data_IF_048506621608
#
_entry.id   IF_048506621608
#
_cell.length_a   1.000
_cell.length_b   1.000
_cell.length_c   1.000
_cell.angle_alpha   90.00
_cell.angle_beta   90.00
_cell.angle_gamma   90.00
#
_symmetry.space_group_name_H-M   'P 1'
#
loop_
_entity.id
_entity.type
_entity.pdbx_description
1 polymer ?
#
# COMPACT_ATOMS: atom_id res chain seq x y z
N UNK A 1 -24.55 1.54 16.75
CA UNK A 1 -24.58 0.46 15.52
C UNK A 1 -23.44 -0.83 16.43
N UNK A 2 -23.91 -2.14 15.73
CA UNK A 2 -22.51 -2.46 16.05
C UNK A 2 -21.68 -2.81 14.85
N UNK A 3 -20.67 -2.21 14.46
CA UNK A 3 -19.46 -2.27 13.40
C UNK A 3 -18.19 -3.29 13.69
N UNK A 4 -18.34 -4.30 12.73
CA UNK A 4 -17.34 -5.54 12.85
C UNK A 4 -16.27 -5.34 11.49
N UNK A 5 -14.71 -4.81 12.19
CA UNK A 5 -13.94 -4.48 10.84
C UNK A 5 -12.99 -5.92 10.80
N UNK A 6 -13.28 -6.47 9.57
CA UNK A 6 -12.04 -7.50 9.28
C UNK A 6 -10.82 -7.46 8.85
N UNK A 7 -9.87 -7.74 8.95
CA UNK A 7 -8.64 -7.13 8.59
C UNK A 7 -7.95 -6.35 9.54
N UNK A 8 -7.02 -6.50 10.29
CA UNK A 8 -6.92 -5.34 11.24
C UNK A 8 -5.18 -4.83 10.53
N UNK A 9 -4.94 -4.90 9.88
CA UNK A 9 -3.87 -4.69 8.98
C UNK A 9 -3.80 -3.20 8.97
N UNK A 10 -2.75 -2.22 8.68
CA UNK A 10 -2.61 -0.53 8.19
C UNK A 10 -4.28 -0.36 8.42
N UNK A 11 -5.02 -0.14 7.22
CA UNK A 11 -6.17 0.00 6.19
C UNK A 11 -7.22 -0.49 7.57
N UNK A 12 -7.38 -2.07 8.42
CA UNK A 12 -7.77 -1.91 9.19
C UNK A 12 -8.04 -1.10 10.79
N UNK A 13 -6.82 -0.99 11.34
CA UNK A 13 -6.54 -0.53 12.55
C UNK A 13 -6.62 1.02 12.38
N UNK A 14 -6.64 1.62 11.07
CA UNK A 14 -7.09 3.57 10.80
C UNK A 14 -8.42 3.53 10.68
N UNK A 15 -9.00 2.62 10.08
CA UNK A 15 -10.57 2.54 9.94
C UNK A 15 -11.42 2.40 11.41
N UNK A 16 -10.71 1.68 12.47
CA UNK A 16 -10.90 1.22 14.05
C UNK A 16 -10.85 2.83 14.97
N UNK A 17 -9.47 3.47 14.79
CA UNK A 17 -8.99 4.59 15.28
C UNK A 17 -9.96 5.33 14.73
N UNK A 18 -10.05 6.19 13.13
CA UNK A 18 -11.27 7.10 12.87
C UNK A 18 -13.01 6.66 13.51
N UNK A 19 -13.11 4.95 13.50
CA UNK A 19 -14.49 5.01 14.04
C UNK A 19 -14.32 5.41 15.39
N UNK A 20 -13.81 4.79 16.63
CA UNK A 20 -13.37 5.94 18.08
C UNK A 20 -13.19 6.83 17.83
N UNK A 21 -12.98 7.79 17.28
CA UNK A 21 -13.19 9.01 17.08
C UNK A 21 -14.56 10.14 16.79
N UNK A 22 -14.97 9.54 15.64
CA UNK A 22 -16.31 10.15 14.95
C UNK A 22 -17.73 9.49 15.46
N UNK A 23 -17.55 8.34 15.86
CA UNK A 23 -18.53 6.87 16.30
C UNK A 23 -18.49 6.45 17.98
N UNK A 24 -18.01 7.19 18.56
CA UNK A 24 -17.50 6.83 19.67
C UNK A 24 -18.65 6.06 20.87
N UNK A 25 -19.86 5.83 20.30
CA UNK A 25 -20.81 5.56 21.27
C UNK A 25 -21.21 3.86 20.55
N UNK A 26 -21.05 4.01 19.30
CA UNK A 26 -21.00 2.61 18.69
C UNK A 26 -19.89 1.63 18.94
N UNK A 27 -21.15 0.19 19.14
CA UNK A 27 -19.87 -0.71 19.58
C UNK A 27 -19.09 -1.52 18.67
N UNK A 28 -17.95 -1.13 18.89
CA UNK A 28 -16.16 -1.67 17.48
C UNK A 28 -15.81 -3.11 18.29
N UNK A 29 -16.01 -3.94 16.96
CA UNK A 29 -15.04 -5.03 16.97
C UNK A 29 -14.35 -5.49 15.71
N UNK A 30 -13.42 -6.13 16.37
CA UNK A 30 -11.81 -6.57 15.54
C UNK A 30 -12.39 -7.90 15.11
N UNK A 31 -12.06 -8.26 13.52
CA UNK A 31 -11.43 -9.55 13.28
C UNK A 31 -10.36 -9.81 12.57
N UNK A 32 -9.12 -10.38 13.12
CA UNK A 32 -7.97 -10.95 12.60
C UNK A 32 -7.31 -12.16 12.62
N UNK A 33 -6.84 -12.85 11.66
CA UNK A 33 -6.69 -14.62 11.59
C UNK A 33 -5.02 -14.43 12.20
N UNK A 34 -4.30 -13.10 12.23
CA UNK A 34 -2.98 -13.40 13.28
C UNK A 34 -3.69 -12.64 14.52
N UNK A 35 -3.18 -13.37 15.80
CA UNK A 35 -3.25 -13.48 17.01
C UNK A 35 -2.57 -12.78 18.01
N UNK A 36 -1.44 -11.92 17.40
CA UNK A 36 -0.61 -11.16 18.15
C UNK A 36 -1.31 -9.65 17.77
N UNK A 37 -1.77 -9.64 16.23
CA UNK A 37 -2.92 -8.21 16.33
C UNK A 37 -3.88 -8.33 17.07
N UNK A 38 -4.74 -9.43 17.00
CA UNK A 38 -5.78 -9.67 18.16
C UNK A 38 -5.52 -9.10 19.15
N UNK A 39 -4.26 -9.81 20.23
CA UNK A 39 -3.83 -9.66 20.99
C UNK A 39 -3.45 -7.94 21.25
N UNK A 40 -2.79 -7.42 20.38
CA UNK A 40 -2.45 -6.02 20.33
C UNK A 40 -3.95 -4.92 20.56
N UNK A 41 -4.74 -5.60 19.69
CA UNK A 41 -6.18 -4.77 19.71
C UNK A 41 -6.77 -4.72 20.94
N UNK A 42 -7.40 -5.55 21.59
CA UNK A 42 -7.27 -5.96 23.33
C UNK A 42 -6.46 -5.05 24.51
N UNK A 43 -5.59 -4.84 23.70
CA UNK A 43 -4.39 -3.76 24.94
C UNK A 43 -5.01 -2.60 24.78
N UNK A 44 -5.50 -2.21 23.24
CA UNK A 44 -5.89 -1.17 23.25
C UNK A 44 -7.42 -0.68 23.30
N UNK A 45 -7.93 -1.53 23.97
CA UNK A 45 -9.62 -1.61 24.62
C UNK A 45 -10.35 -1.97 23.56
N UNK A 46 -10.29 -2.66 22.29
CA UNK A 46 -11.14 -2.75 21.21
C UNK A 46 -11.63 -4.41 21.09
N UNK A 47 -12.52 -4.86 21.31
CA UNK A 47 -12.55 -6.19 20.86
C UNK A 47 -12.82 -7.11 20.19
N UNK A 48 -12.02 -7.69 20.27
CA UNK A 48 -11.09 -8.76 18.84
C UNK A 48 -10.89 -9.92 19.01
N UNK A 49 -10.90 -10.48 17.89
CA UNK A 49 -11.00 -12.25 17.90
C UNK A 49 -10.39 -12.65 16.86
N UNK A 50 -10.02 -14.31 16.53
CA UNK A 50 -9.93 -14.71 15.39
C UNK A 50 -11.56 -14.87 14.34
N UNK A 51 -12.37 -14.82 14.94
CA UNK A 51 -13.77 -14.84 14.06
C UNK A 51 -14.90 -13.82 14.95
N UNK A 52 -15.95 -13.83 14.27
CA UNK A 52 -16.67 -13.08 14.54
C UNK A 52 -17.81 -13.68 15.26
N UNK A 53 -17.90 -13.51 16.50
CA UNK A 53 -18.36 -14.38 18.00
C UNK A 53 -20.46 -14.32 17.58
N UNK A 54 -20.82 -13.11 17.34
CA UNK A 54 -22.10 -12.72 17.37
C UNK A 54 -22.41 -12.03 16.19
N UNK A 55 -22.48 -12.28 14.98
CA UNK A 55 -22.45 -12.05 13.14
C UNK A 55 -23.79 -11.54 13.21
N UNK A 56 -24.78 -11.76 14.21
CA UNK A 56 -26.28 -11.63 14.11
C UNK A 56 -26.84 -10.49 14.84
N UNK A 57 -26.18 -9.60 15.30
CA UNK A 57 -25.42 -8.60 16.05
C UNK A 57 -25.08 -6.92 15.06
N UNK A 58 -24.25 -7.71 14.63
CA UNK A 58 -23.70 -6.68 13.51
C UNK A 58 -24.29 -5.98 12.71
N UNK A 59 -24.71 -4.90 12.64
CA UNK A 59 -25.52 -3.74 11.90
C UNK A 59 -24.34 -3.55 10.31
N UNK A 60 -22.86 -3.32 11.07
CA UNK A 60 -21.82 -2.65 9.65
C UNK A 60 -20.57 -3.89 9.41
N UNK A 61 -20.61 -4.30 8.25
CA UNK A 61 -19.34 -4.90 8.55
C UNK A 61 -18.64 -4.40 7.42
N UNK A 62 -16.88 -3.85 8.15
CA UNK A 62 -15.61 -3.50 7.07
C UNK A 62 -14.65 -4.40 6.82
N UNK A 63 -14.33 -4.72 5.84
CA UNK A 63 -13.31 -5.87 4.99
C UNK A 63 -12.49 -5.02 4.73
N UNK A 64 -11.23 -5.09 5.16
CA UNK A 64 -10.21 -4.48 5.27
C UNK A 64 -8.96 -5.34 4.81
N UNK A 65 -9.22 -6.77 4.33
CA UNK A 65 -7.97 -7.56 4.45
C UNK A 65 -7.43 -7.39 3.64
N UNK A 66 -5.90 -8.01 3.49
CA UNK A 66 -4.86 -8.27 1.72
C UNK A 66 -5.95 -8.81 1.11
N UNK A 67 -5.66 -8.00 -0.33
CA UNK A 67 -6.69 -9.59 -1.30
C UNK A 67 -5.78 -11.31 -0.83
N UNK A 68 -4.51 -11.13 -0.94
CA UNK A 68 -3.95 -12.50 -0.79
C UNK A 68 -3.63 -12.41 -2.35
N UNK A 69 -3.15 -13.81 -2.43
CA UNK A 69 -2.73 -14.95 -3.51
C UNK A 69 -4.38 -14.83 -4.23
N UNK A 70 -4.54 -14.71 -5.53
CA UNK A 70 -5.86 -15.08 -6.12
C UNK A 70 -7.31 -14.36 -5.68
N UNK A 71 -6.79 -13.56 -4.60
CA UNK A 71 -7.81 -13.59 -3.79
C UNK A 71 -8.69 -13.89 -2.85
N UNK A 72 -7.94 -15.00 -2.42
CA UNK A 72 -8.16 -16.46 -1.61
C UNK A 72 -8.84 -15.70 0.23
N UNK A 73 -8.06 -14.76 0.42
CA UNK A 73 -7.79 -14.11 1.84
C UNK A 73 -9.20 -13.16 1.93
N UNK A 74 -9.92 -12.24 1.08
CA UNK A 74 -10.47 -11.72 0.63
C UNK A 74 -12.00 -12.62 0.83
N UNK A 75 -12.04 -13.55 -0.36
CA UNK A 75 -13.11 -14.46 -0.26
C UNK A 75 -13.35 -15.21 1.08
N UNK A 76 -12.69 -16.00 1.73
CA UNK A 76 -12.43 -16.34 3.39
C UNK A 76 -13.06 -15.25 3.67
N UNK A 77 -13.06 -14.05 4.01
CA UNK A 77 -13.23 -12.99 5.16
C UNK A 77 -14.66 -13.18 4.82
N UNK A 78 -14.88 -12.55 3.32
CA UNK A 78 -16.80 -12.48 2.81
C UNK A 78 -17.29 -14.22 3.30
N UNK A 79 -17.11 -15.15 3.14
CA UNK A 79 -17.61 -16.23 3.60
C UNK A 79 -17.53 -16.17 5.00
N UNK A 80 -16.67 -15.49 5.81
CA UNK A 80 -16.89 -15.64 7.05
C UNK A 80 -18.11 -14.63 7.76
N UNK A 81 -18.69 -13.81 6.43
CA UNK A 81 -19.40 -12.91 7.11
C UNK A 81 -20.89 -13.42 6.92
N UNK A 82 -21.88 -12.87 7.80
CA UNK A 82 -23.37 -13.24 7.89
C UNK A 82 -24.07 -12.19 7.88
N UNK A 83 -24.49 -11.81 7.26
CA UNK A 83 -24.91 -10.41 7.21
C UNK A 83 -26.79 -10.43 8.03
N UNK A 84 -27.21 -10.20 8.84
CA UNK A 84 -28.34 -9.96 9.24
C UNK A 84 -29.54 -8.96 8.40
N UNK A 85 -30.93 -9.16 8.16
CA UNK A 85 -31.58 -8.36 7.60
C UNK A 85 -30.77 -6.73 7.64
N UNK A 86 -31.00 -6.23 6.68
CA UNK A 86 -30.92 -4.19 6.34
C UNK A 86 -29.01 -4.04 6.80
N UNK A 87 -28.68 -4.97 7.17
CA UNK A 87 -26.92 -5.05 7.73
C UNK A 87 -25.90 -4.42 6.07
N UNK A 88 -25.01 -3.42 6.76
CA UNK A 88 -24.05 -2.93 5.06
C UNK A 88 -22.88 -3.98 5.24
N UNK A 89 -22.55 -4.44 4.51
CA UNK A 89 -21.25 -5.35 3.78
C UNK A 89 -20.79 -4.28 3.26
N UNK A 90 -19.41 -3.21 3.73
CA UNK A 90 -18.58 -2.49 3.18
C UNK A 90 -17.23 -2.95 2.76
N UNK A 91 -16.89 -3.27 1.54
CA UNK A 91 -14.98 -3.41 0.93
C UNK A 91 -14.32 -2.26 0.74
N UNK A 92 -13.55 -1.98 1.97
CA UNK A 92 -12.64 -1.34 1.33
C UNK A 92 -11.27 -1.99 1.17
N UNK A 93 -10.85 -3.34 1.13
CA UNK A 93 -9.56 -3.69 0.20
C UNK A 93 -9.31 -3.46 -1.18
N UNK A 94 -8.12 -3.04 -1.92
CA UNK A 94 -7.91 -2.69 -3.04
C UNK A 94 -8.52 -3.83 -4.20
N UNK A 95 -9.21 -4.15 -4.93
CA UNK A 95 -9.82 -4.90 -5.83
C UNK A 95 -9.27 -5.12 -7.42
N UNK A 96 -9.25 -6.43 -7.82
CA UNK A 96 -9.19 -6.03 -9.19
C UNK A 96 -10.29 -6.24 -9.92
N UNK A 97 -10.68 -5.66 -11.17
CA UNK A 97 -11.86 -5.00 -11.59
C UNK A 97 -13.13 -6.29 -11.79
N UNK A 98 -14.21 -6.27 -11.45
CA UNK A 98 -15.44 -7.10 -11.30
C UNK A 98 -15.30 -8.02 -10.35
N UNK A 99 -14.48 -7.50 -8.93
CA UNK A 99 -14.55 -8.72 -7.70
C UNK A 99 -15.64 -8.43 -6.94
N UNK A 100 -16.31 -7.45 -6.70
CA UNK A 100 -17.24 -6.59 -5.87
C UNK A 100 -18.19 -7.26 -6.97
N UNK A 101 -18.55 -7.70 -7.84
CA UNK A 101 -19.54 -8.74 -8.43
C UNK A 101 -19.59 -9.83 -8.22
N UNK A 102 -18.22 -10.80 -8.34
CA UNK A 102 -18.10 -11.91 -7.90
C UNK A 102 -18.12 -12.28 -6.09
N UNK A 103 -18.59 -10.84 -5.69
CA UNK A 103 -18.74 -11.18 -4.56
C UNK A 103 -20.06 -10.67 -3.94
N UNK A 104 -20.69 -10.39 -4.90
CA UNK A 104 -22.28 -10.38 -4.65
C UNK A 104 -22.96 -12.11 -5.14
N UNK A 105 -22.36 -12.39 -5.90
CA UNK A 105 -22.58 -13.85 -6.64
C UNK A 105 -22.38 -14.54 -5.57
N UNK A 106 -21.21 -14.59 -4.39
CA UNK A 106 -20.76 -15.53 -3.92
C UNK A 106 -21.34 -15.50 -2.85
N UNK A 107 -22.12 -14.03 -2.06
CA UNK A 107 -23.78 -14.22 -1.15
C UNK A 107 -24.91 -14.64 -1.89
N UNK A 108 -24.97 -14.84 -2.84
CA UNK A 108 -26.52 -15.41 -3.87
C UNK A 108 -26.41 -16.63 -3.21
N UNK A 109 -24.90 -17.30 -3.81
CA UNK A 109 -24.98 -19.17 -3.92
C UNK A 109 -25.27 -19.46 -2.01
N UNK A 110 -24.86 -18.41 -1.25
CA UNK A 110 -25.08 -18.53 -0.05
C UNK A 110 -26.62 -17.83 0.51
N UNK A 111 -27.55 -17.61 -0.59
CA UNK A 111 -28.96 -17.69 -0.05
C UNK A 111 -29.45 -15.98 0.30
N UNK A 112 -28.34 -15.34 0.31
CA UNK A 112 -28.18 -13.98 0.48
C UNK A 112 -28.52 -12.94 -0.81
N UNK A 113 -29.80 -11.79 -0.53
CA UNK A 113 -29.73 -10.94 -1.83
C UNK A 113 -29.47 -9.47 -1.40
N UNK A 114 -27.95 -9.37 -1.98
CA UNK A 114 -27.40 -7.97 -2.08
C UNK A 114 -28.78 -6.84 -2.60
N UNK A 115 -28.63 -5.83 -1.87
CA UNK A 115 -29.66 -4.75 -2.10
C UNK A 115 -30.95 -4.86 -1.88
N UNK A 116 -31.04 -6.40 -1.40
CA UNK A 116 -32.91 -6.46 -0.33
C UNK A 116 -32.59 -7.26 1.44
N UNK A 117 -31.88 -8.08 1.02
CA UNK A 117 -32.07 -8.74 2.25
C UNK A 117 -30.61 -8.08 2.91
N UNK A 118 -29.53 -7.53 2.13
CA UNK A 118 -28.47 -7.02 3.33
C UNK A 118 -27.85 -5.74 2.05
N UNK A 119 -27.13 -4.88 2.22
CA UNK A 119 -26.06 -4.03 1.09
C UNK A 119 -24.84 -4.17 1.51
N UNK A 120 -24.48 -4.13 0.22
CA UNK A 120 -23.24 -4.39 -0.69
C UNK A 120 -22.53 -2.96 -1.40
N UNK A 121 -21.20 -2.60 -0.80
CA UNK A 121 -20.50 -1.63 -1.74
C UNK A 121 -18.78 -1.48 -1.49
N UNK A 122 -18.39 -1.37 -2.14
CA UNK A 122 -17.38 -1.08 -2.29
C UNK A 122 -16.56 0.69 -2.36
N UNK A 123 -15.69 0.49 -1.32
CA UNK A 123 -15.45 2.03 -1.00
C UNK A 123 -13.96 1.48 -0.86
N UNK A 124 -12.84 1.67 -1.79
CA UNK A 124 -11.64 1.16 -1.99
C UNK A 124 -11.03 2.32 -1.01
N UNK A 125 -10.10 1.84 -0.33
CA UNK A 125 -8.98 2.67 0.61
C UNK A 125 -8.31 3.95 0.01
N UNK A 126 -7.91 5.27 0.42
CA UNK A 126 -7.47 6.03 -0.28
C UNK A 126 -6.62 6.88 0.37
N UNK A 127 -6.25 6.61 1.88
CA UNK A 127 -5.17 7.10 2.82
C UNK A 127 -3.94 6.76 2.49
N UNK A 128 -3.22 7.52 2.16
CA UNK A 128 -1.70 7.23 2.68
C UNK A 128 -0.89 7.38 3.63
N UNK A 129 -0.79 6.42 4.36
CA UNK A 129 -0.31 6.16 5.98
C UNK A 129 0.96 6.81 6.41
N UNK A 130 0.86 7.59 7.10
CA UNK A 130 2.53 8.53 7.33
C UNK A 130 2.32 9.86 6.51
N UNK A 131 1.71 10.18 5.03
CA UNK A 131 1.72 11.43 4.56
C UNK A 131 0.74 11.82 4.97
N UNK A 132 -0.40 11.27 4.35
CA UNK A 132 -2.14 12.46 4.42
C UNK A 132 -2.13 12.73 6.39
N UNK A 133 -1.85 14.10 6.51
CA UNK A 133 -1.93 14.32 7.31
C UNK A 133 -3.50 14.94 8.38
N UNK A 134 -4.52 14.55 7.41
CA UNK A 134 -5.95 14.32 7.30
C UNK A 134 -6.25 13.31 6.63
N UNK A 135 -6.55 12.14 7.32
CA UNK A 135 -7.60 10.76 6.31
C UNK A 135 -9.28 10.88 6.09
N UNK A 136 -9.69 12.59 6.48
CA UNK A 136 -11.02 12.54 6.93
C UNK A 136 -10.91 13.83 4.96
N UNK A 137 -9.58 14.59 4.91
CA UNK A 137 -9.91 15.45 3.86
C UNK A 137 -9.94 14.36 1.81
N UNK A 138 -9.53 13.49 2.22
CA UNK A 138 -9.37 12.28 0.94
C UNK A 138 -10.71 12.15 0.55
N UNK A 139 -11.23 12.38 -0.47
CA UNK A 139 -12.71 12.15 -1.19
C UNK A 139 -12.33 11.02 -1.11
N UNK A 140 -13.41 9.93 -1.40
CA UNK A 140 -13.99 8.41 -1.58
C UNK A 140 -14.92 8.12 -2.66
N UNK A 141 -13.92 7.14 -3.09
CA UNK A 141 -15.36 6.58 -4.19
C UNK A 141 -15.74 5.64 -3.56
N UNK A 142 -16.93 5.57 -4.00
CA UNK A 142 -17.73 4.87 -3.24
C UNK A 142 -19.00 4.49 -4.31
N UNK A 143 -19.36 3.02 -4.50
CA UNK A 143 -20.07 2.44 -5.51
C UNK A 143 -20.94 1.11 -4.80
N UNK A 144 -22.17 0.78 -4.64
CA UNK A 144 -23.30 -0.19 -4.45
C UNK A 144 -23.48 -0.86 -5.46
N UNK A 145 -23.73 -2.56 -5.13
CA UNK A 145 -23.96 -3.25 -6.10
C UNK A 145 -25.57 -3.20 -6.66
N UNK A 146 -26.10 -2.12 -6.26
CA UNK A 146 -27.52 -1.55 -6.09
C UNK A 146 -27.84 -0.55 -5.82
N UNK A 147 -28.90 0.46 -6.20
CA UNK A 147 -29.03 1.37 -5.81
C UNK A 147 -29.08 1.57 -4.23
N UNK A 148 -29.96 1.04 -3.63
CA UNK A 148 -30.05 0.93 -2.59
C UNK A 148 -29.00 0.37 -1.51
N UNK A 149 -27.87 -0.21 -2.18
CA UNK A 149 -26.53 -0.29 -1.79
C UNK A 149 -25.86 0.90 -1.46
N UNK A 150 -25.78 1.77 -2.41
CA UNK A 150 -24.81 2.96 -2.57
C UNK A 150 -25.59 3.69 -1.70
N UNK A 151 -27.07 4.19 -1.54
CA UNK A 151 -27.87 5.05 -0.59
C UNK A 151 -27.13 4.41 0.62
N UNK A 152 -27.05 3.66 1.55
CA UNK A 152 -27.03 2.89 2.44
C UNK A 152 -25.62 2.96 2.79
N UNK A 153 -24.55 2.36 1.86
CA UNK A 153 -23.08 3.35 2.02
C UNK A 153 -22.93 4.34 2.28
N UNK A 154 -23.61 5.80 1.16
CA UNK A 154 -23.70 6.62 1.49
C UNK A 154 -24.03 7.03 2.56
N UNK A 155 -25.11 7.11 3.45
CA UNK A 155 -24.94 7.20 4.79
C UNK A 155 -24.59 6.72 5.63
N UNK A 156 -24.15 5.44 5.71
CA UNK A 156 -22.91 5.38 6.42
C UNK A 156 -21.65 5.79 6.40
N UNK A 157 -21.15 6.14 5.67
CA UNK A 157 -19.48 7.22 5.26
C UNK A 157 -20.24 8.46 5.61
N UNK A 158 -20.95 9.05 5.16
CA UNK A 158 -21.46 10.41 5.89
C UNK A 158 -21.59 10.41 6.94
N UNK A 159 -22.13 9.65 7.67
CA UNK A 159 -22.26 10.16 9.68
C UNK A 159 -20.12 9.41 9.69
N UNK A 160 -19.51 8.85 9.24
CA UNK A 160 -18.22 8.87 9.49
C UNK A 160 -17.56 10.03 9.34
N UNK A 161 -18.05 11.47 8.78
CA UNK A 161 -17.60 12.66 7.89
C UNK A 161 -16.61 12.12 7.07
N UNK A 162 -16.49 11.45 6.00
CA UNK A 162 -16.00 10.86 4.94
C UNK A 162 -16.47 11.82 3.34
N UNK A 163 -15.66 12.44 3.35
CA UNK A 163 -16.37 12.92 1.99
C UNK A 163 -16.35 11.86 1.01
N UNK A 164 -17.50 12.11 -0.24
CA UNK A 164 -18.05 10.62 -0.79
C UNK A 164 -17.69 11.11 -2.61
N UNK A 165 -17.34 10.34 -3.31
CA UNK A 165 -17.50 10.70 -4.92
C UNK A 165 -18.33 9.37 -5.52
N UNK A 166 -19.74 9.22 -5.40
CA UNK A 166 -20.17 8.33 -5.78
C UNK A 166 -20.14 7.92 -7.28
N UNK A 167 -20.32 6.89 -7.56
CA UNK A 167 -19.85 5.79 -9.19
C UNK A 167 -21.31 5.12 -9.01
N UNK A 168 -21.55 5.00 -10.94
CA UNK A 168 -22.86 4.47 -10.75
C UNK A 168 -22.24 2.66 -10.72
N UNK A 169 -21.50 2.18 -10.69
CA UNK A 169 -20.93 0.39 -10.87
C UNK A 169 -19.88 0.65 -9.82
N UNK A 170 -19.89 -0.69 -9.24
CA UNK A 170 -18.29 -1.33 -8.97
C UNK A 170 -17.29 -1.30 -9.39
N UNK A 171 -17.25 -1.32 -10.47
CA UNK A 171 -15.66 -1.80 -11.70
C UNK A 171 -15.21 -0.30 -11.39
N UNK A 172 -16.28 0.45 -11.71
CA UNK A 172 -15.47 2.17 -11.67
C UNK A 172 -14.77 2.20 -10.60
N UNK A 173 -15.55 2.00 -9.67
CA UNK A 173 -14.87 1.97 -8.32
C UNK A 173 -13.57 1.36 -7.91
N UNK A 174 -13.32 -0.13 -8.46
CA UNK A 174 -12.44 -0.46 -8.44
C UNK A 174 -11.46 -0.45 -9.18
N UNK A 175 -11.44 0.12 -10.65
CA UNK A 175 -10.74 0.63 -11.37
C UNK A 175 -10.03 1.84 -11.29
N UNK A 176 -10.69 3.22 -10.37
CA UNK A 176 -10.60 4.08 -9.86
C UNK A 176 -9.35 3.86 -9.13
N UNK A 177 -8.86 2.98 -8.16
CA UNK A 177 -8.11 2.91 -6.91
C UNK A 177 -6.96 2.15 -8.10
N UNK A 178 -6.86 1.18 -9.00
CA UNK A 178 -6.07 0.77 -9.55
C UNK A 178 -5.19 1.79 -10.57
N UNK A 179 -6.15 2.47 -11.34
CA UNK A 179 -5.70 3.39 -12.13
C UNK A 179 -4.69 4.93 -11.29
N UNK A 180 -5.12 5.25 -9.81
CA UNK A 180 -4.37 6.09 -8.96
C UNK A 180 -3.05 5.50 -8.62
N UNK A 181 -2.97 4.04 -8.47
CA UNK A 181 -1.46 3.62 -7.92
C UNK A 181 -1.28 2.99 -9.52
N UNK A 182 -1.67 2.77 -10.40
CA UNK A 182 -0.52 2.54 -11.66
C UNK A 182 0.07 3.65 -12.38
N UNK A 183 -0.72 4.73 -11.94
CA UNK A 183 -0.38 6.50 -12.75
C UNK A 183 0.91 6.97 -12.23
N UNK A 184 1.10 6.81 -10.62
CA UNK A 184 1.91 7.18 -9.52
C UNK A 184 2.94 6.50 -10.29
N UNK A 185 2.81 4.77 -10.38
CA UNK A 185 4.17 3.76 -10.84
C UNK A 185 4.54 4.47 -11.93
N UNK A 186 3.94 4.87 -12.53
CA UNK A 186 4.48 4.87 -14.72
C UNK A 186 5.40 6.45 -13.69
N UNK A 187 4.41 6.96 -13.43
CA UNK A 187 5.22 9.00 -12.83
C UNK A 187 6.85 8.46 -12.56
N UNK A 188 6.80 7.50 -11.75
CA UNK A 188 8.28 7.39 -11.31
C UNK A 188 8.87 6.51 -11.42
N UNK A 189 8.14 5.49 -12.60
CA UNK A 189 9.67 4.52 -13.88
C UNK A 189 9.66 5.50 -14.94
N UNK A 190 9.30 6.77 -15.54
CA UNK A 190 9.52 7.92 -16.37
C UNK A 190 10.73 8.33 -15.57
N UNK A 191 10.49 8.81 -14.11
CA UNK A 191 11.34 9.49 -13.38
C UNK A 191 12.86 9.08 -13.40
N UNK A 192 12.22 7.52 -12.83
CA UNK A 192 13.71 6.67 -12.96
C UNK A 192 14.66 6.44 -14.16
N UNK A 193 13.50 6.82 -15.47
CA UNK A 193 14.38 6.34 -17.19
C UNK A 193 15.09 7.59 -17.44
N UNK A 194 14.71 8.66 -16.93
CA UNK A 194 15.78 10.09 -16.62
C UNK A 194 16.82 9.99 -15.65
N UNK A 195 16.47 9.45 -14.43
CA UNK A 195 17.70 9.51 -13.86
C UNK A 195 18.89 8.75 -14.37
N UNK A 196 18.56 7.28 -15.14
CA UNK A 196 19.63 6.56 -15.71
C UNK A 196 20.33 7.56 -17.11
N UNK A 197 19.67 8.20 -17.70
CA UNK A 197 19.92 9.10 -18.70
C UNK A 197 21.02 10.67 -18.09
N UNK A 198 20.48 11.01 -16.72
CA UNK A 198 21.43 11.96 -16.44
C UNK A 198 22.48 11.59 -15.83
N UNK A 199 22.47 10.29 -15.19
CA UNK A 199 23.61 9.74 -14.47
C UNK A 199 24.77 9.33 -15.58
N UNK A 200 24.06 8.95 -16.86
CA UNK A 200 24.93 8.42 -17.97
C UNK A 200 25.59 9.95 -19.02
N UNK A 201 25.04 11.14 -18.69
CA UNK A 201 25.08 12.42 -19.28
C UNK A 201 26.15 13.30 -17.91
N UNK A 202 25.79 12.70 -16.97
CA UNK A 202 26.70 13.75 -15.84
C UNK A 202 26.20 15.11 -15.52
N UNK A 203 24.70 14.73 -15.96
CA UNK A 203 23.67 15.53 -15.31
C UNK A 203 23.23 15.79 -13.95
N UNK A 204 22.94 16.52 -13.04
CA UNK A 204 22.54 16.70 -12.04
C UNK A 204 20.49 16.13 -12.43
N UNK A 205 20.35 15.30 -11.85
CA UNK A 205 18.60 15.16 -11.67
C UNK A 205 17.99 15.70 -10.89
N UNK A 206 18.30 16.04 -9.78
CA UNK A 206 17.46 16.95 -8.81
C UNK A 206 17.54 18.21 -9.62
N UNK A 207 18.71 19.08 -10.26
CA UNK A 207 18.54 20.12 -10.69
C UNK A 207 17.46 20.11 -11.85
N UNK A 208 17.45 18.92 -12.64
CA UNK A 208 16.33 18.70 -14.14
C UNK A 208 14.92 18.56 -13.47
N UNK A 209 14.77 17.90 -12.34
CA UNK A 209 13.25 18.15 -11.42
C UNK A 209 12.49 19.59 -11.05
N UNK A 210 13.98 20.63 -10.74
CA UNK A 210 13.54 21.80 -10.38
C UNK A 210 13.40 22.62 -11.58
N UNK A 211 14.27 22.12 -12.71
CA UNK A 211 13.94 23.30 -13.60
C UNK A 211 12.79 22.41 -14.59
N UNK A 212 12.22 21.62 -14.27
CA UNK A 212 10.94 20.95 -14.96
C UNK A 212 10.06 21.12 -14.22
N UNK A 213 9.87 21.56 -12.72
CA UNK A 213 8.88 22.03 -11.98
C UNK A 213 8.80 23.71 -12.00
N UNK A 214 9.56 24.30 -12.29
CA UNK A 214 9.20 25.61 -13.03
C UNK A 214 8.00 25.82 -14.00
N UNK A 215 7.46 24.75 -14.39
CA UNK A 215 6.44 24.75 -15.24
C UNK A 215 5.09 24.40 -14.80
N UNK A 216 4.39 24.97 -13.66
CA UNK A 216 3.53 25.10 -13.14
C UNK A 216 2.12 23.24 -13.02
N UNK A 217 2.25 23.27 -14.48
CA UNK A 217 1.60 21.69 -14.27
C UNK A 217 2.29 20.59 -14.75
N UNK A 218 3.26 20.49 -14.82
CA UNK A 218 4.22 19.75 -14.86
C UNK A 218 5.38 19.34 -13.45
N UNK A 219 5.09 18.37 -12.95
CA UNK A 219 6.00 17.85 -11.97
C UNK A 219 6.66 16.20 -12.08
N UNK A 220 7.99 16.08 -12.45
CA UNK A 220 8.74 14.91 -12.20
C UNK A 220 8.56 14.24 -11.07
N UNK A 221 8.44 13.29 -10.76
CA UNK A 221 8.10 12.50 -9.46
C UNK A 221 9.70 12.48 -9.14
N UNK A 222 9.76 12.03 -7.80
CA UNK A 222 11.33 11.55 -7.50
C UNK A 222 11.52 9.74 -7.65
N UNK A 223 12.64 9.65 -7.46
CA UNK A 223 13.00 8.44 -7.74
C UNK A 223 13.99 7.50 -6.15
N UNK A 224 13.44 6.12 -5.72
CA UNK A 224 14.16 5.76 -4.47
C UNK A 224 15.14 5.08 -5.26
N UNK A 225 15.09 3.60 -4.36
CA UNK A 225 16.11 2.28 -4.98
C UNK A 225 15.50 1.40 -5.81
N UNK A 226 14.19 1.99 -6.23
CA UNK A 226 13.18 1.01 -7.28
C UNK A 226 11.98 1.72 -6.65
N UNK A 227 10.76 1.18 -7.76
CA UNK A 227 9.49 0.75 -7.10
C UNK A 227 9.08 -0.32 -6.25
N UNK A 228 9.13 -0.29 -4.91
CA UNK A 228 8.59 -0.95 -3.42
C UNK A 228 7.36 -1.07 -3.04
N UNK A 229 7.32 -1.73 -2.06
CA UNK A 229 5.83 -1.47 -1.47
C UNK A 229 4.95 -2.44 -2.02
N UNK A 230 4.04 -3.18 -0.85
CA UNK A 230 3.14 -4.24 -1.93
C UNK A 230 1.93 -3.45 -2.82
N UNK A 231 1.85 -1.77 -2.45
CA UNK A 231 0.78 -1.42 -3.40
C UNK A 231 0.55 -1.53 -4.84
N UNK A 232 2.04 -0.42 -4.88
CA UNK A 232 1.99 0.15 -6.34
C UNK A 232 2.21 -1.28 -7.45
N UNK A 233 3.17 -2.30 -6.83
CA UNK A 233 3.29 -3.41 -7.95
C UNK A 233 2.49 -4.07 -8.16
N UNK A 234 1.53 -4.45 -7.03
CA UNK A 234 0.31 -5.12 -7.20
C UNK A 234 -0.60 -4.36 -7.96
N UNK A 235 -0.81 -3.05 -7.69
CA UNK A 235 -2.13 -2.49 -8.46
C UNK A 235 -1.79 -2.44 -10.38
N UNK A 236 -0.68 -2.50 -10.35
CA UNK A 236 0.19 -2.22 -11.53
C UNK A 236 -0.07 -3.63 -12.36
N UNK A 237 -0.31 -4.86 -11.35
CA UNK A 237 -0.37 -5.83 -12.20
C UNK A 237 -1.57 -6.02 -12.12
N UNK A 238 -2.40 -5.94 -11.19
CA UNK A 238 -3.94 -6.02 -11.50
C UNK A 238 -4.56 -5.37 -12.42
N UNK A 239 -4.42 -3.88 -12.87
CA UNK A 239 -4.39 -3.08 -14.09
C UNK A 239 -3.67 -3.63 -15.67
N UNK A 240 -2.39 -4.23 -15.21
CA UNK A 240 -2.44 -4.70 -16.48
C UNK A 240 -2.97 -6.23 -16.51
N UNK A 241 -3.75 -6.88 -16.17
CA UNK A 241 -4.36 -8.00 -16.23
C UNK A 241 -5.65 -7.70 -16.56
N UNK A 242 -6.02 -6.52 -16.35
CA UNK A 242 -7.48 -6.06 -17.12
C UNK A 242 -7.10 -5.14 -18.23
N UNK A 243 -6.41 -4.39 -18.79
CA UNK A 243 -6.10 -3.58 -19.55
C UNK A 243 -5.16 -4.45 -21.22
N UNK A 244 -4.12 -4.97 -20.23
CA UNK A 244 -3.39 -5.48 -21.28
C UNK A 244 -2.46 -4.58 -22.22
N UNK A 245 -1.69 -3.34 -21.40
CA UNK A 245 -1.26 -2.62 -21.81
C UNK A 245 0.40 -1.96 -22.02
N UNK A 246 1.10 -2.37 -23.27
CA UNK A 246 2.39 -2.01 -23.82
C UNK A 246 2.53 -1.18 -22.70
N UNK A 247 2.35 0.00 -22.35
CA UNK A 247 2.97 1.15 -21.36
C UNK A 247 2.97 0.92 -20.13
N UNK A 248 1.95 -0.21 -19.78
CA UNK A 248 2.43 -0.63 -18.55
C UNK A 248 3.19 -1.50 -18.12
N UNK A 249 3.81 -2.41 -19.31
CA UNK A 249 4.76 -3.49 -18.95
C UNK A 249 5.97 -2.56 -19.50
N UNK A 250 6.11 -1.71 -19.88
CA UNK A 250 7.34 -0.62 -20.51
C UNK A 250 7.45 -0.09 -19.04
N UNK A 251 6.49 0.40 -18.43
CA UNK A 251 6.85 0.71 -16.75
C UNK A 251 7.72 -0.20 -16.26
N UNK A 252 7.10 -0.81 -15.71
CA UNK A 252 7.81 -2.59 -14.54
C UNK A 252 9.04 -2.84 -15.62
N UNK A 253 9.41 -2.75 -16.90
CA UNK A 253 10.43 -3.01 -17.72
C UNK A 253 11.80 -1.69 -16.69
N UNK A 254 11.07 -0.81 -17.01
CA UNK A 254 11.86 0.45 -16.25
C UNK A 254 12.09 0.06 -15.31
N UNK A 255 11.26 0.47 -14.30
CA UNK A 255 11.44 -0.18 -13.00
C UNK A 255 12.79 -1.52 -12.86
N UNK A 256 12.74 -2.13 -13.45
CA UNK A 256 13.75 -3.16 -13.25
C UNK A 256 14.58 -3.16 -13.82
N UNK A 257 15.59 -2.23 -15.08
CA UNK A 257 16.25 -1.78 -15.66
C UNK A 257 16.53 -0.29 -14.41
N UNK A 258 16.30 0.35 -13.87
CA UNK A 258 16.73 0.90 -13.31
C UNK A 258 17.10 0.45 -11.38
N UNK A 259 16.52 -0.39 -11.09
CA UNK A 259 17.14 -1.20 -9.78
C UNK A 259 18.58 -2.22 -10.80
N UNK A 260 18.80 -2.81 -11.60
CA UNK A 260 19.90 -3.19 -12.49
C UNK A 260 20.67 -2.45 -12.67
N UNK A 261 20.45 -0.70 -12.51
CA UNK A 261 21.31 0.19 -13.20
C UNK A 261 22.02 0.78 -11.51
N UNK A 262 20.94 0.91 -10.78
CA UNK A 262 21.83 0.97 -9.22
C UNK A 262 22.79 0.18 -8.55
N UNK A 263 22.84 -1.72 -9.19
CA UNK A 263 23.19 -2.53 -8.74
C UNK A 263 24.98 -2.46 -9.46
N UNK A 264 24.55 -1.80 -10.69
CA UNK A 264 25.84 -1.68 -11.78
C UNK A 264 27.12 -0.71 -11.22
N UNK A 265 26.45 0.51 -10.32
CA UNK A 265 26.84 1.27 -10.07
C UNK A 265 28.00 0.98 -8.90
N UNK A 266 27.99 -0.05 -8.02
CA UNK A 266 28.67 -0.43 -7.35
C UNK A 266 29.32 -1.83 -8.02
N UNK A 267 29.44 -2.20 -8.98
CA UNK A 267 29.88 -3.08 -9.61
C UNK A 267 31.38 -2.79 -9.59
N UNK A 268 32.49 -3.59 -8.91
CA UNK A 268 33.59 -3.97 -8.59
C UNK A 268 34.52 -2.95 -7.75
N UNK A 269 33.12 -2.54 -6.76
CA UNK A 269 33.71 -1.78 -5.45
C UNK A 269 34.12 -2.88 -4.61
N UNK A 270 34.68 -2.02 -3.92
CA UNK A 270 34.94 -2.99 -2.43
C UNK A 270 34.08 -2.72 -1.52
N UNK A 271 33.47 -1.36 -1.10
CA UNK A 271 32.40 -1.33 -0.38
C UNK A 271 31.34 -0.25 -0.22
N UNK A 272 30.06 -0.70 -0.40
CA UNK A 272 29.00 -0.20 -0.15
C UNK A 272 28.26 0.51 0.79
N UNK A 273 27.52 1.55 0.90
CA UNK A 273 26.87 2.08 2.22
C UNK A 273 25.54 2.43 1.64
N UNK A 274 24.17 1.76 2.83
CA UNK A 274 23.36 2.38 2.15
C UNK A 274 22.69 2.89 3.32
N UNK A 275 22.59 4.21 2.88
CA UNK A 275 21.78 4.63 3.54
C UNK A 275 20.05 5.44 3.91
N UNK A 276 19.78 4.70 4.62
CA UNK A 276 17.81 4.81 4.54
C UNK A 276 17.58 3.29 3.99
N UNK A 277 17.09 2.52 4.97
CA UNK A 277 16.59 0.71 4.75
C UNK A 277 15.40 0.76 4.66
N UNK A 278 14.67 1.57 5.55
CA UNK A 278 12.99 1.24 5.46
C UNK A 278 12.09 1.85 4.54
N UNK A 279 11.37 0.86 3.98
CA UNK A 279 10.72 1.01 2.76
C UNK A 279 9.53 2.63 2.46
N UNK A 280 9.46 3.10 3.84
CA UNK A 280 9.00 4.54 3.63
C UNK A 280 9.70 5.78 4.89
N UNK A 281 9.36 6.66 4.75
CA UNK A 281 10.55 7.54 5.71
C UNK A 281 9.07 7.49 6.68
N UNK A 282 9.75 7.43 8.10
CA UNK A 282 9.32 7.90 9.24
C UNK A 282 8.58 6.51 9.76
N UNK A 283 8.43 5.51 8.79
CA UNK A 283 8.64 4.05 9.64
C UNK A 283 9.18 3.23 9.64
N UNK A 284 9.50 2.24 10.41
CA UNK A 284 10.54 1.10 11.20
C UNK A 284 10.13 -0.28 10.44
N UNK A 285 9.71 0.03 8.67
CA UNK A 285 8.99 -0.97 8.16
C UNK A 285 10.42 -1.35 7.21
N UNK A 286 10.61 -2.65 6.93
CA UNK A 286 11.56 -3.46 6.15
C UNK A 286 11.03 -4.21 4.96
N UNK A 287 10.23 -4.60 5.17
CA UNK A 287 9.42 -5.91 3.86
C UNK A 287 8.90 -5.21 2.95
N UNK A 288 9.18 -5.57 1.99
CA UNK A 288 9.01 -4.59 0.73
C UNK A 288 10.29 -3.18 0.19
N UNK A 289 11.09 -3.63 1.23
CA UNK A 289 12.06 -2.41 1.05
C UNK A 289 13.05 -2.97 -0.44
N UNK A 290 12.96 -1.80 -1.51
CA UNK A 290 13.98 -1.99 -2.23
C UNK A 290 15.80 -1.53 -2.05
N UNK A 291 16.00 -0.63 -1.06
CA UNK A 291 17.33 -0.86 -0.30
C UNK A 291 17.59 -2.05 0.34
N UNK A 292 16.67 -2.52 0.45
CA UNK A 292 17.50 -4.11 1.01
C UNK A 292 17.50 -5.42 0.53
N UNK A 293 16.53 -5.18 -0.46
CA UNK A 293 16.94 -5.95 -1.75
C UNK A 293 18.60 -5.26 -2.81
N UNK A 294 18.69 -4.16 -2.98
CA UNK A 294 19.72 -3.69 -3.57
C UNK A 294 20.76 -3.81 -2.73
N UNK A 295 20.76 -4.04 -1.07
CA UNK A 295 22.36 -4.32 -0.35
C UNK A 295 22.70 -5.83 -0.80
N UNK A 296 21.18 -7.03 -0.89
CA UNK A 296 21.70 -8.14 -0.73
C UNK A 296 22.34 -8.51 -2.26
N UNK A 297 21.89 -7.72 -3.50
CA UNK A 297 22.58 -7.55 -4.52
C UNK A 297 23.25 -7.49 -4.53
N UNK A 298 24.70 -6.15 -4.13
CA UNK A 298 25.35 -6.15 -4.30
C UNK A 298 26.29 -6.89 -3.09
N UNK A 299 25.66 -7.78 -2.20
CA UNK A 299 26.61 -8.56 -1.42
C UNK A 299 26.57 -9.95 -2.56
N UNK A 300 25.85 -10.61 -2.79
CA UNK A 300 25.67 -11.69 -4.04
C UNK A 300 27.04 -11.03 -5.33
N UNK A 301 27.23 -9.59 -5.03
CA UNK A 301 28.70 -9.27 -6.25
C UNK A 301 29.79 -9.48 -5.51
N UNK A 302 30.02 -9.91 -4.14
CA UNK A 302 31.64 -9.72 -3.29
C UNK A 302 31.36 -8.12 -2.78
N UNK A 303 29.99 -7.20 -2.96
CA UNK A 303 30.99 -5.95 -2.15
C UNK A 303 30.16 -5.87 -0.70
N UNK A 304 31.05 -5.54 0.41
CA UNK A 304 30.74 -5.34 1.35
C UNK A 304 30.18 -4.18 1.84
N UNK A 305 28.71 -4.48 2.74
CA UNK A 305 27.76 -3.63 2.43
C UNK A 305 27.11 -3.38 3.89
N UNK A 306 27.74 -1.90 4.13
CA UNK A 306 27.17 -1.12 5.24
C UNK A 306 25.73 -0.58 5.14
N UNK A 307 25.24 -0.39 6.32
CA UNK A 307 23.89 0.43 6.37
C UNK A 307 24.04 1.56 8.08
N UNK A 308 23.00 2.57 7.25
CA UNK A 308 22.34 2.46 8.08
C UNK A 308 21.26 3.19 8.03
N UNK A 309 20.38 3.32 8.97
CA UNK A 309 18.40 4.06 9.37
C UNK A 309 18.37 4.50 10.42
N UNK A 310 17.74 5.52 10.77
CA UNK A 310 17.35 6.49 11.68
C UNK A 310 16.63 5.62 12.31
N UNK A 311 15.83 4.62 12.06
CA UNK A 311 14.68 3.94 12.70
C UNK A 311 14.77 2.53 12.95
N UNK A 312 16.09 1.73 12.86
CA UNK A 312 16.63 0.86 13.11
C UNK A 312 17.87 0.53 14.02
N UNK A 313 17.75 -0.14 14.62
CA UNK A 313 19.15 -1.17 15.78
C UNK A 313 20.05 -1.81 15.17
N UNK A 314 21.22 -1.34 15.53
CA UNK A 314 22.44 -2.15 14.87
C UNK A 314 22.11 -3.70 14.50
N UNK A 315 21.36 -4.13 15.96
CA UNK A 315 20.86 -5.62 15.77
C UNK A 315 20.03 -5.84 14.83
N UNK A 316 19.18 -5.28 14.11
CA UNK A 316 18.00 -5.46 13.40
C UNK A 316 18.64 -5.38 11.66
N UNK A 317 19.84 -4.38 11.38
CA UNK A 317 20.80 -4.12 10.48
C UNK A 317 21.36 -5.29 10.11
N UNK A 318 22.42 -6.32 11.12
CA UNK A 318 23.03 -7.14 11.35
C UNK A 318 22.09 -8.46 10.97
N UNK A 319 20.41 -8.20 11.69
CA UNK A 319 19.96 -9.63 11.21
C UNK A 319 19.51 -9.63 9.97
N UNK A 320 19.32 -8.14 9.22
CA UNK A 320 18.72 -8.27 7.70
C UNK A 320 20.05 -8.63 6.90
N UNK A 321 20.77 -8.88 7.48
CA UNK A 321 22.52 -8.98 6.98
C UNK A 321 23.80 -8.25 6.75
N UNK A 322 23.59 -7.04 7.05
CA UNK A 322 24.41 -5.89 6.92
C UNK A 322 25.06 -5.37 8.26
N UNK A 323 26.15 -4.72 7.60
CA UNK A 323 26.86 -4.16 8.50
C UNK A 323 26.27 -2.76 9.23
N UNK A 324 26.67 -2.66 10.45
CA UNK A 324 26.07 -1.48 11.05
C UNK A 324 27.37 -0.28 10.58
N UNK A 325 26.73 1.21 9.62
CA UNK A 325 28.01 1.85 9.46
C UNK A 325 28.28 2.36 11.23
N UNK A 326 29.56 2.83 11.18
CA UNK A 326 29.97 3.90 12.03
C UNK A 326 31.15 4.91 11.31
N UNK A 327 31.06 6.16 12.03
CA UNK A 327 31.85 7.41 11.37
C UNK A 327 33.22 6.60 11.23
N UNK A 328 33.85 7.25 10.13
CA UNK A 328 34.85 6.57 9.59
C UNK A 328 35.34 5.76 8.98
N UNK A 329 34.21 4.76 8.94
CA UNK A 329 34.10 3.66 8.03
C UNK A 329 34.66 3.99 6.19
N UNK A 330 35.13 3.58 5.65
CA UNK A 330 35.82 4.07 4.56
C UNK A 330 35.08 3.03 3.78
N UNK A 331 33.72 3.54 2.50
CA UNK A 331 33.33 3.17 1.60
C UNK A 331 33.82 3.77 0.60
N UNK A 332 33.34 3.04 -0.69
CA UNK A 332 33.26 3.35 -2.49
C UNK A 332 32.29 3.87 -2.97
N UNK A 333 31.33 3.71 -2.79
CA UNK A 333 30.18 4.13 -2.54
C UNK A 333 29.07 4.74 -1.72
N UNK A 334 28.35 5.66 -1.87
CA UNK A 334 26.92 5.93 -0.50
C UNK A 334 26.12 5.75 -1.61
N UNK A 335 24.58 5.11 -1.30
CA UNK A 335 23.06 5.29 -1.84
C UNK A 335 22.69 5.92 -0.67
N UNK A 336 21.45 6.81 -1.03
CA UNK A 336 20.88 7.44 -0.20
C UNK A 336 19.33 7.29 -0.97
N UNK A 337 18.17 6.97 -0.49
CA UNK A 337 16.86 7.22 -1.46
C UNK A 337 17.03 7.11 -2.98
N UNK A 338 17.73 5.89 -3.83
CA UNK A 338 18.21 6.11 -4.77
C UNK A 338 19.15 7.46 -5.61
N UNK A 339 19.37 8.43 -4.76
CA UNK A 339 20.72 9.00 -4.85
C UNK A 339 22.00 8.06 -4.98
N UNK A 340 23.15 8.57 -5.32
CA UNK A 340 24.40 8.10 -5.03
C UNK A 340 25.79 8.79 -5.07
N UNK A 341 26.70 8.57 -4.43
CA UNK A 341 28.07 9.40 -4.99
C UNK A 341 29.15 8.22 -4.60
N UNK A 342 29.97 8.58 -5.26
CA UNK A 342 31.49 7.88 -5.54
C UNK A 342 32.24 8.66 -4.71
N UNK A 343 32.65 7.95 -3.36
CA UNK A 343 33.78 8.22 -2.38
C UNK A 343 34.86 7.38 -3.35
N UNK A 344 35.65 8.33 -3.88
CA UNK A 344 37.64 8.09 -4.23
C UNK A 344 38.28 7.83 -2.65
N UNK A 345 38.52 6.81 -2.58
CA UNK A 345 39.38 6.31 -1.58
C UNK A 345 40.53 7.24 -1.98
N UNK A 346 41.29 8.05 -1.08
CA UNK A 346 42.29 8.88 -1.06
C UNK A 346 43.25 7.79 -1.51
N UNK A 347 44.26 7.82 -2.24
CA UNK A 347 45.35 6.85 -2.86
C UNK A 347 46.23 7.00 -1.34
#
# INVERSE_FOLDING_TARGET
MHICVIGAGHIGQHVLTHLRSVRPADVLTAVDIDPDKVAALREQGISADGICRDPDQVDVWIVCVSTGPGLSWLFQALDGVRPKPGALVSIESTLPVGTTAKAAERFRARGYTPGKDFYLTHVPHRVLFGVDEDPTGTTRVIAGVTETSLQAGIHFYTACQIPLFPVSRPEIAELAKLVENSARYMEIAFAEALKMGCDAGGLDFDELRLAVGTKGNVRLADVDYGIGGECLPKDLDFLQQWLNAPLLEAAAKTDQAYRRHLVKIAQGRRAALLAGLTYKPGVPVVEGSRAVELGRQLQQQGVEVFAQDPLLTEDQLKKLGFLPYKDGVDVDVVYWRGKWEERRSTP
#
